data_IF_838244951129
#
_entry.id   IF_838244951129
#
_cell.length_a   1.000
_cell.length_b   1.000
_cell.length_c   1.000
_cell.angle_alpha   90.00
_cell.angle_beta   90.00
_cell.angle_gamma   90.00
#
_symmetry.space_group_name_H-M   'P 1'
#
loop_
_entity.id
_entity.type
_entity.pdbx_description
1 polymer ?
#
# COMPACT_ATOMS: atom_id res chain seq x y z
N UNK A 1 -27.87 58.62 50.28
CA UNK A 1 -27.95 57.06 51.05
C UNK A 1 -26.60 56.68 51.43
N UNK A 2 -26.11 56.43 52.80
CA UNK A 2 -24.89 55.85 52.88
C UNK A 2 -24.54 54.53 52.66
N UNK A 3 -23.49 54.80 51.93
CA UNK A 3 -22.89 52.94 51.75
C UNK A 3 -21.92 52.59 52.95
N UNK A 4 -22.36 51.63 53.42
CA UNK A 4 -21.17 51.62 54.90
C UNK A 4 -20.15 50.82 54.03
N UNK A 5 -18.85 51.25 54.36
CA UNK A 5 -17.87 50.81 53.76
C UNK A 5 -17.35 50.25 54.68
N UNK A 6 -17.35 49.17 54.62
CA UNK A 6 -16.97 47.58 55.28
C UNK A 6 -15.62 47.31 55.26
N UNK A 7 -14.64 48.44 56.13
CA UNK A 7 -13.25 48.01 56.36
C UNK A 7 -13.05 46.54 56.87
N UNK A 8 -12.62 46.20 56.14
CA UNK A 8 -12.32 44.81 56.43
C UNK A 8 -11.06 44.65 57.32
N UNK A 9 -11.26 43.97 58.88
CA UNK A 9 -10.43 44.15 59.89
C UNK A 9 -9.10 43.49 59.22
N UNK A 10 -8.19 44.05 59.83
CA UNK A 10 -6.32 43.88 59.30
C UNK A 10 -5.95 42.45 59.58
N UNK A 11 -7.08 41.20 60.33
CA UNK A 11 -6.99 40.12 60.47
C UNK A 11 -7.32 39.16 59.06
N UNK A 12 -8.53 39.86 58.57
CA UNK A 12 -9.04 39.48 57.30
C UNK A 12 -7.84 39.75 55.93
N UNK A 13 -7.38 40.54 55.88
CA UNK A 13 -6.16 41.07 55.20
C UNK A 13 -4.94 40.40 55.33
N UNK A 14 -4.77 39.81 56.77
CA UNK A 14 -3.47 38.37 57.02
C UNK A 14 -3.77 37.04 57.29
N UNK A 15 -5.50 36.56 56.56
CA UNK A 15 -5.54 35.53 56.42
C UNK A 15 -5.35 34.93 54.50
N UNK A 16 -4.61 33.84 55.21
CA UNK A 16 -3.93 33.22 53.15
C UNK A 16 -4.82 33.14 52.55
N UNK A 17 -4.90 33.65 51.29
CA UNK A 17 -6.04 34.08 50.28
C UNK A 17 -5.96 32.46 49.90
N UNK A 18 -6.93 31.94 48.96
CA UNK A 18 -7.34 30.73 48.35
C UNK A 18 -6.01 30.44 47.33
N UNK A 19 -5.80 30.85 46.71
CA UNK A 19 -4.14 30.59 46.11
C UNK A 19 -3.09 30.24 47.05
N UNK A 20 -2.72 31.02 48.12
CA UNK A 20 -1.85 30.42 49.07
C UNK A 20 -2.17 29.13 49.87
N UNK A 21 -3.21 28.96 49.97
CA UNK A 21 -3.95 27.84 50.70
C UNK A 21 -3.91 26.48 49.93
N UNK A 22 -4.53 26.72 48.52
CA UNK A 22 -4.49 25.71 47.56
C UNK A 22 -2.86 25.59 46.98
N UNK A 23 -2.09 26.49 47.04
CA UNK A 23 -0.45 26.20 46.80
C UNK A 23 0.04 25.57 47.78
N UNK A 24 -0.45 25.74 49.29
CA UNK A 24 0.26 25.18 49.90
C UNK A 24 0.09 23.44 49.96
N UNK A 25 -1.29 23.60 49.91
CA UNK A 25 -2.10 22.17 49.98
C UNK A 25 -1.32 20.89 48.41
N UNK A 26 -1.06 21.61 47.21
CA UNK A 26 -0.35 21.56 46.22
C UNK A 26 1.20 21.16 46.45
N UNK A 27 1.35 21.81 47.28
CA UNK A 27 3.16 21.61 47.51
C UNK A 27 3.45 20.62 48.35
N UNK A 28 2.94 20.53 49.51
CA UNK A 28 3.26 19.30 50.37
C UNK A 28 2.08 18.26 49.77
N UNK A 29 1.62 18.20 48.91
CA UNK A 29 1.15 16.95 48.02
C UNK A 29 2.61 16.35 47.27
N UNK A 30 2.69 17.29 46.07
CA UNK A 30 4.15 17.42 45.39
C UNK A 30 5.33 16.63 46.08
N UNK A 31 5.47 17.69 47.41
CA UNK A 31 6.80 17.07 48.18
C UNK A 31 6.59 15.48 48.52
N UNK A 32 5.30 15.07 49.12
CA UNK A 32 5.30 13.65 49.60
C UNK A 32 5.11 12.76 48.27
N UNK A 33 4.89 13.11 47.46
CA UNK A 33 5.18 12.46 45.76
C UNK A 33 6.28 12.66 45.17
N UNK A 34 7.35 13.93 45.79
CA UNK A 34 8.25 14.07 44.26
C UNK A 34 9.09 13.37 43.71
N UNK A 35 9.49 12.31 44.89
CA UNK A 35 10.17 10.47 44.05
C UNK A 35 9.81 10.18 43.01
N UNK A 36 8.02 10.00 43.12
CA UNK A 36 7.27 8.83 41.64
C UNK A 36 7.16 10.20 40.87
N UNK A 37 7.13 11.36 40.66
CA UNK A 37 6.85 12.14 39.63
C UNK A 37 8.04 12.46 39.09
N UNK A 38 9.55 12.18 39.84
CA UNK A 38 10.58 12.75 39.22
C UNK A 38 10.79 11.47 38.36
N UNK A 39 10.60 10.38 39.11
CA UNK A 39 10.27 9.05 38.45
C UNK A 39 10.08 9.19 36.97
N UNK A 40 8.69 9.50 37.07
CA UNK A 40 7.73 9.68 35.87
C UNK A 40 8.16 10.73 34.82
N UNK A 41 8.55 11.71 35.33
CA UNK A 41 9.03 12.75 34.14
C UNK A 41 10.35 12.16 33.64
N UNK A 42 11.46 11.21 34.49
CA UNK A 42 12.62 11.04 33.87
C UNK A 42 12.16 9.65 33.23
N UNK A 43 11.48 8.97 33.51
CA UNK A 43 10.55 7.96 32.28
C UNK A 43 10.16 8.54 30.71
N UNK A 44 9.47 9.72 31.01
CA UNK A 44 8.72 10.39 29.55
C UNK A 44 9.79 11.01 28.79
N UNK A 45 10.82 11.68 29.44
CA UNK A 45 11.84 12.44 28.80
C UNK A 45 12.54 10.93 27.86
N UNK A 46 13.67 10.04 28.55
CA UNK A 46 14.15 9.39 28.65
C UNK A 46 13.19 8.58 26.66
N UNK A 47 12.34 8.05 27.34
CA UNK A 47 11.08 7.64 26.49
C UNK A 47 11.13 8.50 25.09
N UNK A 48 10.52 9.97 25.44
CA UNK A 48 10.61 10.83 24.31
C UNK A 48 12.32 10.81 23.50
N UNK A 49 13.10 10.79 23.85
CA UNK A 49 14.47 10.59 23.57
C UNK A 49 14.82 9.70 23.02
N UNK A 50 14.07 8.43 23.10
CA UNK A 50 14.35 7.14 22.66
C UNK A 50 13.78 7.22 21.23
N UNK A 51 12.20 7.60 21.34
CA UNK A 51 11.33 7.89 19.95
C UNK A 51 11.58 9.15 19.71
N UNK A 52 12.69 10.10 20.03
CA UNK A 52 12.88 10.97 18.47
C UNK A 52 14.55 10.47 18.35
N UNK A 53 15.15 9.85 18.78
CA UNK A 53 16.59 9.00 18.08
C UNK A 53 15.79 8.09 17.15
N UNK A 54 15.38 7.15 17.68
CA UNK A 54 14.20 6.66 16.35
C UNK A 54 13.70 6.83 15.29
N UNK A 55 13.04 7.81 15.13
CA UNK A 55 12.22 8.53 14.29
C UNK A 55 13.54 9.67 13.62
N UNK A 56 14.63 9.86 13.98
CA UNK A 56 15.73 10.57 13.41
C UNK A 56 16.27 9.54 12.63
N UNK A 57 16.41 8.23 13.27
CA UNK A 57 17.62 7.21 11.77
C UNK A 57 16.73 6.86 11.15
N UNK A 58 15.35 6.38 11.30
CA UNK A 58 14.14 6.05 10.49
C UNK A 58 14.07 6.89 9.75
N UNK A 59 13.82 8.16 9.64
CA UNK A 59 13.84 8.98 8.74
C UNK A 59 15.25 9.18 7.98
N UNK A 60 16.11 9.33 8.32
CA UNK A 60 17.56 8.90 7.54
C UNK A 60 17.72 8.16 6.54
N UNK A 61 17.75 6.96 7.42
CA UNK A 61 17.28 5.87 6.35
C UNK A 61 16.70 5.73 5.89
N UNK A 62 15.27 5.84 5.95
CA UNK A 62 14.39 6.21 4.42
C UNK A 62 14.80 7.01 3.57
N UNK A 63 15.22 8.01 3.92
CA UNK A 63 15.33 9.31 2.87
C UNK A 63 16.54 8.66 1.99
N UNK A 64 17.79 8.27 2.94
CA UNK A 64 18.71 7.85 1.63
C UNK A 64 18.33 6.57 1.07
N UNK A 65 17.39 5.33 1.35
CA UNK A 65 17.05 4.53 0.75
C UNK A 65 16.10 4.56 -0.11
N UNK A 66 15.03 5.75 -0.24
CA UNK A 66 14.18 6.67 -1.31
C UNK A 66 15.12 7.05 -2.06
N UNK A 67 16.40 7.91 -1.94
CA UNK A 67 17.27 8.20 -3.07
C UNK A 67 18.06 7.20 -3.73
N UNK A 68 18.46 6.32 -3.51
CA UNK A 68 19.70 5.08 -3.59
C UNK A 68 18.23 4.13 -4.76
N UNK A 69 17.22 4.09 -4.34
CA UNK A 69 16.00 3.27 -4.88
C UNK A 69 15.61 3.98 -6.34
N UNK A 70 15.86 5.35 -6.59
CA UNK A 70 15.74 6.22 -7.54
C UNK A 70 16.85 5.97 -8.87
N UNK A 71 18.04 5.81 -8.06
CA UNK A 71 19.55 5.13 -8.65
C UNK A 71 19.01 3.91 -9.08
N UNK A 72 18.51 3.04 -8.37
CA UNK A 72 18.64 1.47 -8.73
C UNK A 72 17.58 1.41 -9.67
N UNK A 73 16.78 1.82 -10.08
CA UNK A 73 15.29 1.97 -11.30
C UNK A 73 16.04 2.69 -12.14
N UNK A 74 17.08 3.34 -12.54
CA UNK A 74 17.60 3.51 -14.10
C UNK A 74 17.92 2.15 -14.52
N UNK A 75 18.14 1.35 -14.39
CA UNK A 75 18.43 0.49 -15.27
C UNK A 75 16.84 -0.29 -15.74
N UNK A 76 15.29 -0.09 -15.22
CA UNK A 76 14.38 -0.05 -15.90
C UNK A 76 13.93 0.78 -17.03
N UNK A 77 14.80 1.76 -17.19
CA UNK A 77 14.33 3.16 -18.14
C UNK A 77 15.31 3.25 -19.19
N UNK A 78 16.48 2.54 -19.00
CA UNK A 78 17.86 2.03 -19.53
C UNK A 78 17.51 1.11 -21.17
N UNK A 79 17.66 1.57 -22.34
CA UNK A 79 17.03 1.26 -23.28
C UNK A 79 17.48 -0.18 -23.88
N UNK A 80 16.55 -0.89 -24.57
CA UNK A 80 17.05 -2.15 -25.02
C UNK A 80 16.94 -1.90 -26.31
N UNK A 81 17.89 -2.46 -27.10
CA UNK A 81 18.26 -2.47 -28.76
C UNK A 81 19.08 -3.76 -28.93
N UNK A 82 18.12 -4.41 -29.46
CA UNK A 82 18.33 -5.99 -30.70
C UNK A 82 19.33 -5.27 -31.94
N UNK A 83 20.38 -6.00 -31.62
CA UNK A 83 20.96 -6.26 -33.35
C UNK A 83 21.85 -4.58 -33.53
N UNK A 84 21.49 -3.54 -33.43
CA UNK A 84 22.24 -2.28 -34.00
C UNK A 84 22.98 -1.83 -32.42
N UNK A 85 23.96 -2.01 -32.84
CA UNK A 85 25.57 -0.96 -31.94
C UNK A 85 24.96 0.45 -31.57
N UNK A 86 24.28 0.67 -30.80
CA UNK A 86 24.36 2.40 -30.58
C UNK A 86 25.29 2.64 -29.56
N UNK A 87 25.83 3.34 -29.92
CA UNK A 87 27.27 4.15 -28.86
C UNK A 87 26.21 5.40 -28.46
N UNK A 88 26.86 4.61 -26.90
CA UNK A 88 26.10 5.56 -25.53
C UNK A 88 26.80 6.96 -25.68
N UNK A 89 26.31 8.07 -24.79
CA UNK A 89 26.44 9.11 -24.93
C UNK A 89 27.67 9.24 -24.15
N UNK A 90 28.22 10.75 -24.24
CA UNK A 90 29.45 10.56 -23.42
C UNK A 90 29.26 10.79 -21.48
N UNK A 91 29.10 9.39 -20.78
CA UNK A 91 28.78 8.80 -19.44
C UNK A 91 27.49 8.51 -19.57
N UNK A 92 27.08 8.02 -20.28
CA UNK A 92 25.74 6.83 -20.04
C UNK A 92 25.88 5.73 -20.17
N UNK A 93 25.33 4.67 -19.62
CA UNK A 93 25.92 3.04 -19.64
C UNK A 93 25.04 2.15 -20.93
N UNK A 94 25.69 1.75 -21.66
CA UNK A 94 25.31 0.91 -22.91
C UNK A 94 23.98 1.12 -22.73
N UNK A 95 23.02 0.65 -23.95
CA UNK A 95 21.98 -0.22 -24.00
C UNK A 95 21.58 -1.57 -23.64
N UNK A 96 20.73 -2.21 -23.09
CA UNK A 96 20.67 -3.54 -22.81
C UNK A 96 20.51 -4.21 -24.01
N UNK A 97 20.93 -5.76 -24.50
CA UNK A 97 21.06 -5.88 -25.69
C UNK A 97 19.61 -7.00 -25.74
N UNK A 98 19.14 -7.12 -24.69
CA UNK A 98 17.83 -8.04 -25.16
C UNK A 98 16.82 -7.49 -23.87
N UNK A 99 15.46 -7.32 -23.31
CA UNK A 99 14.60 -7.56 -22.21
C UNK A 99 15.22 -8.29 -21.17
N UNK A 100 15.81 -9.42 -21.11
CA UNK A 100 16.12 -10.67 -20.57
C UNK A 100 17.07 -10.33 -19.49
N UNK A 101 17.99 -9.25 -20.36
CA UNK A 101 19.24 -8.51 -19.75
C UNK A 101 18.87 -7.48 -18.89
N UNK A 102 18.30 -6.86 -19.10
CA UNK A 102 17.33 -6.03 -18.62
C UNK A 102 16.81 -6.90 -16.98
N UNK A 103 15.89 -7.83 -16.87
CA UNK A 103 15.14 -8.06 -16.13
C UNK A 103 15.96 -8.99 -15.12
N UNK A 104 17.06 -9.53 -15.97
CA UNK A 104 18.63 -10.61 -14.95
C UNK A 104 19.24 -8.68 -14.11
N UNK A 105 19.33 -8.23 -14.41
CA UNK A 105 19.99 -6.86 -13.99
C UNK A 105 19.39 -6.54 -12.95
N UNK A 106 18.13 -5.93 -13.26
CA UNK A 106 16.97 -5.53 -12.33
C UNK A 106 16.46 -6.50 -11.21
N UNK A 107 16.27 -7.80 -11.67
CA UNK A 107 16.38 -8.69 -10.43
C UNK A 107 17.53 -8.52 -9.57
N UNK A 108 18.77 -8.65 -9.65
CA UNK A 108 20.12 -8.40 -9.16
C UNK A 108 20.21 -7.30 -8.33
N UNK A 109 19.95 -5.94 -9.13
CA UNK A 109 20.37 -4.75 -8.05
C UNK A 109 19.41 -4.41 -7.47
N UNK A 110 17.80 -4.96 -7.73
CA UNK A 110 16.47 -4.70 -6.61
C UNK A 110 16.99 -5.81 -5.40
N UNK A 111 17.72 -6.90 -5.68
CA UNK A 111 17.62 -7.80 -4.72
C UNK A 111 18.63 -7.43 -3.46
N UNK A 112 19.98 -7.37 -4.15
CA UNK A 112 20.83 -6.43 -3.16
C UNK A 112 20.11 -5.12 -2.45
N UNK A 113 19.33 -4.51 -2.79
CA UNK A 113 19.21 -2.71 -2.58
C UNK A 113 17.85 -3.43 -1.40
N UNK A 114 16.79 -4.24 -1.65
CA UNK A 114 15.93 -4.49 -0.41
C UNK A 114 16.81 -5.48 0.46
N UNK A 115 17.79 -6.03 0.53
CA UNK A 115 18.79 -6.55 1.16
C UNK A 115 19.42 -5.34 2.47
N UNK A 116 20.10 -4.45 1.31
CA UNK A 116 20.85 -3.49 2.16
C UNK A 116 19.60 -2.22 2.71
N UNK A 117 18.85 -2.42 2.45
CA UNK A 117 18.01 -1.23 2.69
C UNK A 117 16.59 -1.77 3.72
N UNK A 118 16.73 -3.40 4.11
CA UNK A 118 15.46 -3.63 4.66
C UNK A 118 14.70 -3.14 5.82
N UNK A 119 13.43 -3.11 5.86
CA UNK A 119 12.33 -2.03 6.47
C UNK A 119 12.14 -0.68 6.44
N UNK A 120 12.94 -0.16 5.21
CA UNK A 120 12.38 0.98 4.71
C UNK A 120 11.11 0.52 3.88
N UNK A 121 10.31 1.94 3.52
CA UNK A 121 9.58 2.04 2.81
C UNK A 121 9.99 1.80 1.36
N UNK A 122 10.85 2.22 0.91
CA UNK A 122 11.73 1.94 -0.56
C UNK A 122 11.79 0.51 -0.67
N UNK A 123 12.59 -0.04 0.14
CA UNK A 123 12.85 -1.24 0.21
C UNK A 123 11.66 -2.33 -0.06
N UNK A 124 10.43 -1.79 0.88
CA UNK A 124 9.28 -2.54 0.85
C UNK A 124 8.68 -2.31 -0.86
N UNK A 125 8.47 -0.56 -1.06
CA UNK A 125 8.43 -0.68 -2.51
C UNK A 125 9.09 -1.02 -3.83
N UNK A 126 10.08 -1.38 -3.84
CA UNK A 126 11.56 -2.07 -4.50
C UNK A 126 10.79 -3.81 -5.05
N UNK A 127 9.84 -4.10 -4.01
CA UNK A 127 9.47 -5.54 -4.27
C UNK A 127 8.41 -5.75 -5.74
N UNK A 128 7.48 -4.28 -6.20
CA UNK A 128 7.09 -4.37 -6.86
C UNK A 128 7.67 -4.43 -8.31
N UNK A 129 8.64 -3.70 -8.96
CA UNK A 129 9.58 -4.14 -10.10
C UNK A 129 10.20 -4.75 -10.03
N UNK A 130 10.93 -5.53 -9.05
CA UNK A 130 11.42 -7.10 -8.71
C UNK A 130 10.68 -7.89 -9.26
N UNK A 131 9.08 -8.23 -8.53
CA UNK A 131 8.46 -8.98 -8.71
C UNK A 131 7.86 -9.28 -10.24
N UNK A 132 8.00 -7.87 -10.68
CA UNK A 132 7.82 -8.08 -12.56
C UNK A 132 8.61 -8.49 -13.01
N UNK A 133 9.99 -8.63 -12.81
CA UNK A 133 11.17 -8.66 -13.50
C UNK A 133 11.50 -9.94 -13.12
N UNK A 134 11.08 -10.52 -12.00
CA UNK A 134 11.12 -12.47 -11.96
C UNK A 134 9.84 -12.63 -12.52
N UNK A 135 8.66 -12.27 -12.76
CA UNK A 135 7.67 -12.90 -13.59
C UNK A 135 7.81 -12.88 -14.79
N UNK A 136 8.50 -11.86 -15.43
CA UNK A 136 8.94 -11.95 -16.73
C UNK A 136 10.16 -12.86 -17.19
N UNK A 137 10.80 -12.94 -16.25
CA UNK A 137 12.12 -14.55 -16.36
C UNK A 137 11.12 -15.63 -15.96
N UNK A 138 10.26 -15.97 -15.84
CA UNK A 138 9.45 -16.65 -15.42
C UNK A 138 9.86 -17.84 -14.27
N UNK A 139 9.95 -16.75 -13.37
CA UNK A 139 10.39 -17.26 -12.13
C UNK A 139 9.41 -17.12 -11.15
N UNK A 140 8.03 -17.36 -11.28
CA UNK A 140 7.09 -17.44 -11.02
C UNK A 140 6.91 -17.49 -9.44
N UNK A 141 7.83 -18.57 -8.86
CA UNK A 141 7.86 -18.76 -7.57
C UNK A 141 8.56 -17.29 -6.41
N UNK A 142 9.30 -16.62 -7.29
CA UNK A 142 10.03 -15.28 -6.67
C UNK A 142 9.17 -14.67 -6.74
N UNK A 143 8.43 -14.64 -7.73
CA UNK A 143 7.12 -13.31 -7.84
C UNK A 143 6.23 -13.20 -7.37
N UNK A 144 6.04 -14.18 -6.82
CA UNK A 144 4.65 -14.55 -5.63
C UNK A 144 5.81 -14.32 -3.98
N UNK A 145 6.58 -14.53 -3.90
CA UNK A 145 6.91 -14.54 -2.85
C UNK A 145 7.16 -12.87 -2.77
N UNK A 146 7.77 -12.11 -3.11
CA UNK A 146 8.01 -10.55 -3.76
C UNK A 146 6.88 -9.65 -3.73
N UNK A 147 5.67 -10.14 -4.40
CA UNK A 147 4.53 -9.28 -4.24
C UNK A 147 3.70 -9.64 -3.00
N UNK A 148 3.98 -11.07 -2.37
CA UNK A 148 2.96 -11.51 -1.19
C UNK A 148 3.98 -10.85 -0.53
N UNK A 149 5.00 -10.34 0.12
CA UNK A 149 5.70 -9.40 1.22
C UNK A 149 4.55 -8.34 0.89
N UNK A 150 5.30 -7.01 -0.36
CA UNK A 150 4.39 -6.05 -0.74
C UNK A 150 2.65 -6.17 0.09
N UNK A 151 1.46 -7.12 -0.46
CA UNK A 151 0.30 -7.11 0.00
C UNK A 151 0.25 -7.69 1.95
N UNK A 152 1.21 -8.29 2.35
CA UNK A 152 1.38 -8.64 3.69
C UNK A 152 1.76 -6.91 4.17
N UNK A 153 2.58 -6.62 4.11
CA UNK A 153 3.40 -5.48 4.89
C UNK A 153 2.64 -3.75 4.48
N UNK A 154 2.21 -3.86 3.53
CA UNK A 154 2.49 -2.82 3.29
C UNK A 154 0.88 -1.51 3.45
N UNK A 155 0.75 -0.83 3.95
CA UNK A 155 -0.97 0.13 3.99
C UNK A 155 -2.02 -0.57 3.10
N UNK A 156 -3.24 -0.48 3.84
CA UNK A 156 -4.21 -1.00 3.31
C UNK A 156 -4.75 0.08 2.44
N UNK A 157 -4.43 1.29 2.50
CA UNK A 157 -4.62 2.87 1.82
C UNK A 157 -3.71 3.00 0.68
N UNK A 158 -2.72 2.16 0.51
CA UNK A 158 -1.52 2.43 -0.48
C UNK A 158 -2.07 1.93 -2.08
N UNK A 159 -1.69 2.89 -2.81
CA UNK A 159 -2.58 3.01 -4.03
C UNK A 159 -1.40 1.93 -4.48
N UNK A 160 -0.86 1.78 -4.61
CA UNK A 160 0.24 0.44 -5.35
C UNK A 160 -0.19 -1.20 -4.48
N UNK A 161 -1.07 -0.52 -3.59
CA UNK A 161 -1.75 -2.69 -3.29
C UNK A 161 -2.45 -3.28 -3.92
N UNK A 162 -3.09 -2.75 -4.94
CA UNK A 162 -3.99 -3.48 -6.51
C UNK A 162 -2.61 -3.83 -7.25
N UNK A 163 -1.86 -3.02 -8.01
CA UNK A 163 -0.44 -3.37 -8.77
C UNK A 163 0.46 -4.95 -7.88
N UNK A 164 0.52 -4.84 -6.71
CA UNK A 164 1.20 -6.20 -5.86
C UNK A 164 -0.30 -7.47 -6.44
N UNK A 165 -1.39 -7.05 -5.80
CA UNK A 165 -2.37 -8.10 -6.13
C UNK A 165 -2.67 -8.72 -7.22
N UNK A 166 -2.46 -7.77 -8.30
CA UNK A 166 -2.45 -8.23 -9.66
C UNK A 166 -1.31 -8.87 -10.02
N UNK A 167 0.15 -8.47 -9.55
CA UNK A 167 1.11 -9.13 -10.47
C UNK A 167 1.41 -10.48 -9.43
N UNK A 168 0.72 -10.67 -8.61
CA UNK A 168 0.87 -12.08 -7.65
C UNK A 168 -0.65 -12.86 -8.07
N UNK A 169 -1.63 -12.22 -8.54
CA UNK A 169 -2.48 -13.02 -9.09
C UNK A 169 -2.42 -13.57 -10.49
N UNK A 170 -1.07 -12.79 -11.52
CA UNK A 170 -0.64 -13.35 -12.46
C UNK A 170 0.59 -14.20 -12.63
N UNK A 171 1.21 -14.42 -11.15
CA UNK A 171 2.27 -15.22 -11.04
C UNK A 171 1.74 -16.20 -10.68
N UNK A 172 0.66 -16.39 -9.79
CA UNK A 172 -0.54 -17.69 -9.53
C UNK A 172 -0.84 -18.33 -10.72
N UNK A 173 -1.08 -17.60 -11.68
CA UNK A 173 -1.91 -17.80 -12.87
C UNK A 173 -1.04 -18.55 -13.77
N UNK A 174 0.19 -17.73 -13.76
CA UNK A 174 1.36 -19.22 -14.38
C UNK A 174 1.83 -19.93 -14.15
N UNK A 175 1.84 -20.44 -12.81
CA UNK A 175 2.20 -21.42 -12.36
C UNK A 175 0.91 -22.64 -12.20
N UNK A 176 -0.65 -22.12 -12.61
CA UNK A 176 -1.66 -23.28 -12.39
C UNK A 176 -2.19 -22.95 -10.90
N UNK A 177 -1.44 -22.34 -10.17
CA UNK A 177 -2.38 -22.13 -8.83
C UNK A 177 -3.46 -21.29 -8.66
N UNK A 178 -4.85 -21.48 -9.70
CA UNK A 178 -5.89 -21.12 -10.08
C UNK A 178 -6.55 -20.08 -8.77
N UNK A 179 -6.90 -21.42 -7.80
CA UNK A 179 -7.59 -20.75 -6.58
C UNK A 179 -6.81 -19.27 -5.50
N UNK A 180 -5.64 -19.49 -5.76
CA UNK A 180 -4.58 -18.90 -5.35
C UNK A 180 -4.98 -17.26 -6.12
N UNK A 181 -4.83 -17.52 -7.41
CA UNK A 181 -4.66 -16.55 -8.49
C UNK A 181 -6.43 -15.46 -7.94
N UNK A 182 -7.04 -16.39 -7.85
CA UNK A 182 -8.79 -16.14 -8.15
C UNK A 182 -9.00 -15.16 -6.89
N UNK A 183 -8.51 -15.21 -5.55
CA UNK A 183 -8.08 -14.58 -4.15
C UNK A 183 -7.63 -13.42 -4.56
N UNK A 184 -5.98 -13.49 -5.10
CA UNK A 184 -5.22 -12.03 -5.61
C UNK A 184 -6.36 -11.33 -6.43
N UNK A 185 -7.10 -11.40 -7.00
CA UNK A 185 -7.42 -11.04 -8.32
C UNK A 185 -9.03 -10.10 -7.33
N UNK A 186 -9.59 -10.77 -6.56
CA UNK A 186 -10.63 -10.86 -5.33
C UNK A 186 -9.75 -9.77 -4.64
N UNK A 187 -8.70 -9.87 -4.00
CA UNK A 187 -8.14 -8.85 -2.72
C UNK A 187 -7.90 -7.52 -3.60
N UNK A 188 -7.25 -7.27 -5.19
CA UNK A 188 -7.10 -6.67 -5.94
C UNK A 188 -8.85 -5.71 -5.92
N UNK A 189 -10.00 -6.50 -6.57
CA UNK A 189 -11.18 -5.91 -6.60
C UNK A 189 -11.54 -5.19 -5.03
N UNK A 190 -11.60 -5.14 -3.67
CA UNK A 190 -11.68 -4.97 -2.64
C UNK A 190 -10.45 -3.80 -1.97
N UNK A 191 -9.38 -3.25 -2.15
CA UNK A 191 -8.37 -2.83 -1.64
C UNK A 191 -8.94 -1.75 -1.61
N UNK A 192 -8.46 -1.01 -0.67
CA UNK A 192 -9.63 0.18 -0.41
C UNK A 192 -8.82 1.46 -1.12
N UNK A 193 -8.01 1.84 -1.83
CA UNK A 193 -7.01 1.98 -2.89
C UNK A 193 -7.59 2.04 -4.08
N UNK A 194 -8.62 0.86 -4.74
CA UNK A 194 -9.04 0.55 -5.91
C UNK A 194 -10.15 1.74 -5.96
N UNK A 195 -9.74 2.58 -7.08
CA UNK A 195 -10.65 3.18 -7.95
C UNK A 195 -11.32 2.32 -8.39
N UNK A 196 -12.70 2.80 -9.31
CA UNK A 196 -13.22 2.12 -10.13
C UNK A 196 -12.91 1.53 -11.12
N UNK A 197 -11.85 2.10 -11.89
CA UNK A 197 -10.62 1.11 -12.72
C UNK A 197 -10.44 -0.49 -12.43
N UNK A 198 -9.51 0.09 -11.41
CA UNK A 198 -8.75 -1.13 -10.59
C UNK A 198 -10.51 -2.18 -10.24
N UNK A 199 -10.71 -2.05 -9.37
CA UNK A 199 -11.89 -2.79 -8.80
C UNK A 199 -12.29 -3.42 -10.09
N UNK A 200 -12.92 -3.10 -11.56
CA UNK A 200 -13.23 -3.35 -12.12
C UNK A 200 -12.32 -4.29 -13.18
N UNK A 201 -11.15 -4.01 -13.14
CA UNK A 201 -10.09 -4.88 -13.78
C UNK A 201 -10.05 -6.18 -12.72
N UNK A 202 -9.70 -6.02 -11.41
CA UNK A 202 -9.57 -7.35 -10.46
C UNK A 202 -11.40 -8.11 -10.88
N UNK A 203 -12.46 -7.59 -10.95
CA UNK A 203 -13.63 -8.52 -11.67
C UNK A 203 -13.29 -9.27 -13.00
N UNK A 204 -12.67 -8.20 -13.59
CA UNK A 204 -12.65 -8.73 -14.86
C UNK A 204 -11.97 -10.18 -14.87
N UNK A 205 -10.81 -10.18 -13.95
CA UNK A 205 -9.50 -10.90 -13.81
C UNK A 205 -9.90 -12.46 -13.06
N UNK A 206 -10.98 -12.11 -11.90
CA UNK A 206 -11.65 -13.34 -11.16
C UNK A 206 -12.48 -14.19 -12.37
N UNK A 207 -13.18 -13.23 -13.12
CA UNK A 207 -14.13 -14.09 -14.23
C UNK A 207 -13.04 -14.64 -15.49
N UNK A 208 -11.88 -14.33 -15.83
CA UNK A 208 -11.08 -15.20 -16.17
C UNK A 208 -10.49 -16.04 -15.40
N UNK A 209 -10.46 -16.10 -14.50
CA UNK A 209 -9.66 -17.11 -13.80
C UNK A 209 -10.79 -18.34 -13.68
N UNK A 210 -12.26 -18.09 -13.36
CA UNK A 210 -13.17 -18.95 -12.83
C UNK A 210 -13.63 -19.83 -14.13
N UNK A 211 -13.19 -19.04 -15.75
CA UNK A 211 -13.53 -19.92 -16.79
C UNK A 211 -12.06 -20.89 -17.19
N UNK A 212 -11.09 -20.50 -16.26
CA UNK A 212 -9.76 -21.44 -16.57
C UNK A 212 -10.05 -22.54 -15.71
N UNK A 213 -11.03 -22.31 -14.23
CA UNK A 213 -11.19 -23.37 -13.59
C UNK A 213 -12.47 -24.17 -14.60
N UNK A 214 -13.08 -24.12 -15.33
CA UNK A 214 -14.34 -24.50 -15.83
C UNK A 214 -15.56 -23.69 -15.33
N UNK A 215 -15.38 -22.70 -14.38
CA UNK A 215 -16.99 -22.54 -13.94
C UNK A 215 -17.34 -21.28 -14.68
N UNK A 216 -17.76 -22.01 -15.81
CA UNK A 216 -18.24 -20.89 -17.34
C UNK A 216 -19.35 -20.29 -16.43
N UNK A 217 -20.44 -20.48 -15.91
CA UNK A 217 -21.47 -19.88 -15.19
C UNK A 217 -21.21 -18.95 -14.49
N UNK A 218 -20.60 -19.12 -13.14
CA UNK A 218 -20.18 -18.33 -12.32
C UNK A 218 -19.20 -16.99 -13.07
N UNK A 219 -18.40 -17.84 -13.82
CA UNK A 219 -17.90 -16.48 -14.55
C UNK A 219 -19.12 -15.83 -15.38
N UNK A 220 -19.25 -16.52 -16.09
CA UNK A 220 -20.61 -15.35 -16.83
C UNK A 220 -22.06 -14.60 -16.04
N UNK A 221 -21.63 -15.05 -14.76
CA UNK A 221 -22.74 -14.11 -13.87
C UNK A 221 -21.68 -12.93 -13.58
N UNK A 222 -20.67 -12.98 -12.79
CA UNK A 222 -19.78 -11.66 -12.75
C UNK A 222 -19.70 -10.80 -13.82
N UNK A 223 -19.43 -11.37 -15.18
CA UNK A 223 -19.31 -10.47 -16.34
C UNK A 223 -20.68 -9.81 -16.29
N UNK A 224 -21.91 -9.82 -16.27
CA UNK A 224 -23.02 -9.51 -16.25
C UNK A 224 -23.25 -8.27 -15.68
N UNK A 225 -22.70 -8.96 -14.12
CA UNK A 225 -23.04 -7.59 -13.07
C UNK A 225 -21.76 -6.43 -13.24
N UNK A 226 -20.85 -6.85 -13.69
CA UNK A 226 -19.44 -6.14 -14.08
C UNK A 226 -20.14 -4.88 -15.21
N UNK A 227 -20.54 -5.67 -16.34
CA UNK A 227 -20.81 -4.78 -17.04
C UNK A 227 -22.11 -3.95 -17.06
N UNK A 228 -23.26 -4.19 -16.35
CA UNK A 228 -23.82 -3.34 -15.58
C UNK A 228 -23.67 -2.42 -14.61
N UNK A 229 -22.60 -2.65 -14.20
CA UNK A 229 -22.41 -1.93 -13.03
C UNK A 229 -21.43 -0.91 -13.63
N UNK A 230 -20.44 -1.29 -14.71
CA UNK A 230 -19.21 -0.13 -15.32
C UNK A 230 -19.41 -0.30 -16.95
N UNK A 231 -20.64 -0.65 -17.32
CA UNK A 231 -20.44 -0.27 -18.95
C UNK A 231 -19.64 0.16 -20.11
N UNK A 232 -19.35 1.54 -19.27
CA UNK A 232 -19.07 2.82 -20.25
C UNK A 232 -17.24 2.27 -19.77
N UNK A 233 -17.06 1.83 -18.50
CA UNK A 233 -15.25 1.41 -18.15
C UNK A 233 -14.63 0.72 -18.94
N UNK A 234 -13.74 0.53 -18.82
CA UNK A 234 -12.56 -0.33 -19.51
C UNK A 234 -13.47 -1.72 -19.59
N UNK A 235 -13.75 -1.79 -18.01
CA UNK A 235 -13.61 -3.38 -17.70
C UNK A 235 -15.32 -4.08 -18.36
N UNK A 236 -16.06 -2.88 -18.15
CA UNK A 236 -17.36 -3.39 -18.03
C UNK A 236 -17.39 -3.82 -20.16
N UNK A 237 -16.57 -2.90 -20.92
CA UNK A 237 -16.79 -3.52 -22.20
C UNK A 237 -15.49 -4.59 -22.34
N UNK A 238 -14.78 -4.87 -21.76
CA UNK A 238 -14.56 -6.24 -21.51
C UNK A 238 -14.70 -7.52 -21.07
N UNK A 239 -15.84 -7.24 -20.44
CA UNK A 239 -16.68 -7.71 -19.64
C UNK A 239 -17.88 -8.17 -20.95
N UNK A 240 -18.19 -7.10 -21.62
CA UNK A 240 -18.80 -7.32 -22.91
C UNK A 240 -18.84 -8.37 -24.01
N UNK A 241 -17.30 -8.06 -24.41
CA UNK A 241 -16.65 -8.82 -25.08
C UNK A 241 -16.63 -10.81 -24.88
N UNK A 242 -16.18 -10.57 -23.16
CA UNK A 242 -15.26 -12.08 -22.70
C UNK A 242 -17.46 -12.64 -22.35
N UNK A 243 -18.06 -12.44 -22.29
CA UNK A 243 -19.68 -12.66 -22.22
C UNK A 243 -20.28 -13.26 -23.92
N UNK A 244 -20.15 -12.28 -24.92
CA UNK A 244 -20.31 -12.88 -26.25
C UNK A 244 -19.26 -14.34 -26.63
N UNK A 245 -18.12 -14.15 -25.70
CA UNK A 245 -17.28 -15.54 -26.41
C UNK A 245 -17.92 -16.74 -25.40
N UNK A 246 -18.28 -16.29 -24.24
CA UNK A 246 -19.14 -17.47 -23.69
C UNK A 246 -20.56 -18.21 -24.11
N UNK A 247 -21.04 -17.41 -23.99
CA UNK A 247 -22.07 -17.27 -25.49
C UNK A 247 -21.81 -17.98 -26.21
N UNK A 248 -20.72 -17.92 -27.51
CA UNK A 248 -20.64 -18.59 -28.52
C UNK A 248 -20.18 -20.14 -28.14
N UNK A 249 -19.75 -20.06 -26.71
CA UNK A 249 -19.51 -21.29 -26.35
C UNK A 249 -21.02 -22.41 -25.52
N UNK A 250 -21.59 -21.74 -25.64
CA UNK A 250 -23.49 -22.53 -25.44
C UNK A 250 -23.73 -21.87 -23.74
N UNK A 251 -22.77 -21.07 -23.55
CA UNK A 251 -23.29 -20.30 -21.87
C UNK A 251 -24.38 -19.79 -22.22
N UNK A 252 -25.58 -19.66 -21.29
CA UNK A 252 -26.49 -18.93 -20.77
C UNK A 252 -26.51 -17.70 -20.38
N UNK A 253 -25.58 -16.58 -20.98
CA UNK A 253 -25.98 -15.05 -20.73
C UNK A 253 -26.73 -14.84 -19.43
N UNK A 254 -26.23 -14.42 -17.85
CA UNK A 254 -27.46 -14.76 -17.12
C UNK A 254 -27.80 -13.21 -16.70
N UNK A 255 -29.10 -12.80 -16.40
CA UNK A 255 -29.35 -11.18 -16.35
C UNK A 255 -28.41 -10.99 -15.00
N UNK A 256 -28.07 -9.69 -14.89
CA UNK A 256 -27.40 -8.84 -13.67
C UNK A 256 -28.02 -9.00 -12.49
N UNK A 257 -27.11 -9.15 -11.19
CA UNK A 257 -28.04 -9.19 -9.53
C UNK A 257 -28.69 -7.97 -9.74
N UNK A 258 -29.44 -7.89 -9.03
CA UNK A 258 -29.96 -6.41 -8.42
C UNK A 258 -29.16 -5.37 -8.15
N UNK A 259 -28.15 -5.62 -7.27
CA UNK A 259 -27.30 -4.88 -6.99
C UNK A 259 -26.08 -4.60 -7.92
N UNK A 260 -25.86 -4.99 -8.70
CA UNK A 260 -25.40 -4.58 -9.82
C UNK A 260 -25.79 -3.55 -11.05
N UNK A 261 -27.09 -3.25 -10.35
CA UNK A 261 -27.81 -2.30 -11.56
C UNK A 261 -28.31 -1.48 -10.97
N UNK A 262 -27.86 -1.70 -9.39
CA UNK A 262 -28.17 0.32 -8.57
C UNK A 262 -26.86 0.80 -7.78
N UNK A 263 -25.93 0.73 -8.66
CA UNK A 263 -24.40 1.38 -8.96
C UNK A 263 -24.61 1.61 -10.57
N UNK A 264 -25.33 2.76 -10.64
CA UNK A 264 -25.33 3.43 -12.34
C UNK A 264 -23.79 3.93 -12.40
N UNK A 265 -23.45 3.46 -13.69
CA UNK A 265 -22.05 4.23 -14.37
C UNK A 265 -21.80 5.81 -14.24
N UNK A 266 -20.70 6.20 -13.12
CA UNK A 266 -20.35 7.42 -12.95
C UNK A 266 -19.45 7.55 -14.15
N UNK A 267 -20.25 8.00 -15.24
CA UNK A 267 -19.50 8.17 -16.61
C UNK A 267 -18.66 9.79 -16.77
#
# INVERSE_FOLDING_TARGET
MAEKSEKMTKQELSAPDAFQLYGAEASDWLMKRSQIISTVAVVLVVGGLIAALVQYFNNRSEEAAAKQLGQTLESLERPVVEGVPLQPAAGELPPFKSEKERDETTVTELTKFRTDHKGTDAALTAALPLGKAQYRLGNYDGAVATFGEYTKDAPKSSPLLTAAYEGQGYAQEAKGQLDQALESFKQMSKAEASGEFMQGMGQYHQARILVAQGKKDEAAQLLADLKASQGNAAAGRLATERLAVLAAQGVKVPEPTPAATQKPDAG
#
